data_IF_689745286715
#
_entry.id   IF_689745286715
#
_cell.length_a   1.000
_cell.length_b   1.000
_cell.length_c   1.000
_cell.angle_alpha   90.00
_cell.angle_beta   90.00
_cell.angle_gamma   90.00
#
_symmetry.space_group_name_H-M   'P 1'
#
loop_
_entity.id
_entity.type
_entity.pdbx_description
1 polymer ?
#
# COMPACT_ATOMS: atom_id res chain seq x y z
N UNK A 1 -17.26 -17.78 -11.39
CA UNK A 1 -16.69 -17.18 -10.30
C UNK A 1 -16.12 -15.51 -10.26
N UNK A 2 -16.64 -14.71 -9.65
CA UNK A 2 -15.93 -13.64 -10.08
C UNK A 2 -14.31 -13.44 -9.89
N UNK A 3 -14.05 -14.64 -8.92
CA UNK A 3 -12.67 -14.60 -8.92
C UNK A 3 -11.74 -15.81 -9.11
N UNK A 4 -10.73 -15.44 -9.66
CA UNK A 4 -9.78 -16.36 -10.52
C UNK A 4 -9.55 -17.53 -9.83
N UNK A 5 -9.06 -18.99 -10.20
CA UNK A 5 -8.14 -19.58 -9.17
C UNK A 5 -6.53 -19.16 -9.43
N UNK A 6 -6.05 -18.17 -8.66
CA UNK A 6 -4.56 -17.75 -8.72
C UNK A 6 -4.56 -17.43 -7.51
N UNK A 7 -3.07 -17.92 -7.60
CA UNK A 7 -2.09 -17.68 -6.29
C UNK A 7 -0.97 -17.16 -6.67
N UNK A 8 -0.26 -16.27 -6.63
CA UNK A 8 1.17 -15.79 -6.91
C UNK A 8 2.32 -16.92 -7.06
N UNK A 9 2.91 -16.99 -7.96
CA UNK A 9 4.37 -17.86 -7.64
C UNK A 9 5.21 -17.21 -6.98
N UNK A 10 5.89 -18.57 -6.20
CA UNK A 10 7.35 -17.75 -5.79
C UNK A 10 8.32 -16.94 -6.40
N UNK A 11 8.62 -15.72 -5.53
CA UNK A 11 9.92 -14.98 -6.88
C UNK A 11 10.52 -15.57 -6.95
N UNK A 12 10.81 -15.00 -8.37
CA UNK A 12 12.29 -15.09 -8.97
C UNK A 12 13.19 -14.26 -9.09
N UNK A 13 14.19 -14.65 -8.28
CA UNK A 13 15.68 -13.64 -8.13
C UNK A 13 16.48 -14.12 -9.23
N UNK A 14 16.74 -13.38 -10.16
CA UNK A 14 17.77 -12.99 -11.04
C UNK A 14 19.50 -12.48 -10.45
N UNK A 15 20.48 -12.85 -10.34
CA UNK A 15 21.76 -12.56 -9.71
C UNK A 15 21.78 -10.76 -9.83
N UNK A 16 21.34 -9.91 -10.75
CA UNK A 16 21.03 -8.96 -10.12
C UNK A 16 19.67 -8.24 -9.34
N UNK A 17 18.43 -9.10 -9.01
CA UNK A 17 17.56 -8.60 -8.43
C UNK A 17 17.92 -9.69 -6.87
N UNK A 18 19.06 -10.06 -6.54
CA UNK A 18 19.27 -11.12 -5.84
C UNK A 18 20.48 -10.12 -4.67
N UNK A 19 21.16 -9.18 -6.03
CA UNK A 19 22.11 -8.52 -5.43
C UNK A 19 21.50 -7.17 -3.98
N UNK A 20 20.60 -6.60 -4.74
CA UNK A 20 19.86 -5.58 -4.05
C UNK A 20 19.10 -6.14 -2.60
N UNK A 21 18.74 -7.26 -2.83
CA UNK A 21 18.61 -8.20 -1.42
C UNK A 21 19.21 -8.31 -0.47
N UNK A 22 20.55 -8.87 -0.98
CA UNK A 22 21.74 -9.13 -0.09
C UNK A 22 22.35 -8.31 0.74
N UNK A 23 22.70 -6.95 -0.42
CA UNK A 23 23.44 -5.39 -0.21
C UNK A 23 23.13 -4.82 1.14
N UNK A 24 22.31 -5.58 1.60
CA UNK A 24 21.70 -5.50 2.79
C UNK A 24 22.30 -5.85 4.38
N UNK A 25 23.22 -5.01 5.36
CA UNK A 25 23.32 -5.47 6.74
C UNK A 25 21.98 -5.63 7.27
N UNK A 26 21.33 -6.73 7.81
CA UNK A 26 20.12 -6.28 8.84
C UNK A 26 20.67 -6.79 10.20
N UNK A 27 20.62 -5.43 10.65
CA UNK A 27 21.36 -4.98 12.30
C UNK A 27 19.41 -5.06 13.01
N UNK A 28 19.50 -5.76 13.85
CA UNK A 28 18.40 -5.83 14.84
C UNK A 28 18.27 -4.14 15.77
N UNK A 29 17.40 -3.03 15.32
CA UNK A 29 17.48 -1.68 16.35
C UNK A 29 17.86 -1.94 17.54
N UNK A 30 18.21 -1.16 18.08
CA UNK A 30 18.03 -0.71 19.60
C UNK A 30 16.56 -0.58 19.99
N UNK A 31 16.42 -1.29 21.07
CA UNK A 31 15.09 -0.89 21.87
C UNK A 31 15.28 0.50 22.33
N UNK A 32 14.14 1.14 22.09
CA UNK A 32 13.76 2.71 22.45
C UNK A 32 12.91 2.98 24.07
N UNK A 33 13.09 3.43 24.65
CA UNK A 33 12.64 3.80 25.98
C UNK A 33 11.17 4.48 25.41
N UNK A 34 10.12 4.46 26.87
CA UNK A 34 8.93 5.44 26.88
C UNK A 34 9.14 6.85 26.37
N UNK A 35 10.50 7.14 27.29
CA UNK A 35 11.20 8.86 27.72
C UNK A 35 11.21 8.82 25.87
N UNK A 36 11.89 8.09 25.23
CA UNK A 36 12.32 8.49 23.66
C UNK A 36 11.60 8.72 22.84
N UNK A 37 10.16 7.88 23.37
CA UNK A 37 9.40 7.94 21.85
C UNK A 37 8.61 9.41 22.57
N UNK A 38 8.40 9.93 23.57
CA UNK A 38 7.21 10.94 24.28
C UNK A 38 8.20 12.36 23.47
N UNK A 39 9.86 12.46 23.90
CA UNK A 39 10.58 13.12 23.26
C UNK A 39 10.56 13.27 21.72
N UNK A 40 10.99 12.16 20.57
CA UNK A 40 10.41 12.24 19.16
C UNK A 40 9.07 12.35 18.86
N UNK A 41 7.95 12.57 19.83
CA UNK A 41 6.25 12.15 19.35
C UNK A 41 6.17 14.20 19.67
N UNK A 42 6.77 14.61 20.79
CA UNK A 42 6.77 16.05 21.16
C UNK A 42 7.42 17.01 19.70
N UNK A 43 8.68 16.42 19.75
CA UNK A 43 9.17 16.69 18.77
C UNK A 43 8.47 16.56 17.26
N UNK A 44 7.81 16.15 16.97
CA UNK A 44 7.09 15.27 15.50
C UNK A 44 6.78 16.53 14.80
N UNK A 45 7.33 17.35 13.70
CA UNK A 45 7.15 18.23 12.59
C UNK A 45 5.74 18.77 12.36
N UNK A 46 4.33 18.09 12.60
CA UNK A 46 3.23 18.11 12.71
C UNK A 46 2.73 17.68 13.93
N UNK A 47 1.54 18.74 13.94
CA UNK A 47 0.60 18.79 15.13
C UNK A 47 -0.17 17.74 15.38
N UNK A 48 -0.10 16.31 16.43
CA UNK A 48 -1.04 15.38 16.42
C UNK A 48 -2.37 16.11 16.58
N UNK A 49 -3.31 15.64 15.99
CA UNK A 49 -4.83 16.08 16.22
C UNK A 49 -5.47 15.91 17.54
N UNK A 50 -5.09 14.91 17.81
CA UNK A 50 -5.32 14.58 19.90
C UNK A 50 -4.12 13.82 20.69
N UNK A 51 -3.95 14.03 21.86
CA UNK A 51 -3.42 13.37 22.71
C UNK A 51 -3.56 11.87 23.35
N UNK A 52 -4.60 11.71 23.24
CA UNK A 52 -5.48 10.45 23.98
C UNK A 52 -4.57 9.12 23.66
N UNK A 53 -4.47 9.07 22.45
CA UNK A 53 -3.17 7.84 22.30
C UNK A 53 -1.85 7.75 21.85
N UNK A 54 -1.11 9.09 22.30
CA UNK A 54 0.41 9.32 22.95
C UNK A 54 0.53 8.66 23.98
N UNK A 55 2.11 8.12 23.85
CA UNK A 55 2.55 7.63 25.08
C UNK A 55 2.75 8.70 26.89
N UNK A 56 3.13 10.27 26.24
CA UNK A 56 2.77 11.32 27.06
C UNK A 56 1.53 11.52 28.08
N UNK A 57 0.47 10.50 27.62
CA UNK A 57 -0.90 10.47 28.15
C UNK A 57 -1.07 9.35 28.85
N UNK A 58 -0.85 8.14 27.89
CA UNK A 58 -1.06 6.99 28.25
C UNK A 58 0.00 6.20 29.31
N UNK A 59 1.23 6.68 29.95
CA UNK A 59 1.88 6.32 30.97
C UNK A 59 1.12 6.92 32.18
N UNK A 60 0.11 7.65 32.16
CA UNK A 60 -1.18 7.54 33.51
C UNK A 60 -1.90 6.66 33.57
N UNK A 61 -2.22 5.75 32.64
CA UNK A 61 -3.24 4.36 32.52
C UNK A 61 -2.53 3.26 32.36
N UNK A 62 -1.31 2.91 31.79
CA UNK A 62 -0.93 1.64 31.40
C UNK A 62 0.68 1.84 31.45
N UNK A 63 1.60 0.43 32.00
CA UNK A 63 2.60 0.49 32.67
C UNK A 63 3.86 0.65 31.42
N UNK A 64 4.92 1.41 32.10
CA UNK A 64 5.93 1.50 31.19
C UNK A 64 6.58 0.37 30.71
N UNK A 65 6.45 -0.65 31.30
CA UNK A 65 6.89 -1.95 30.42
C UNK A 65 5.66 -2.70 29.41
N UNK A 66 4.89 -2.41 29.22
CA UNK A 66 3.60 -2.12 28.66
C UNK A 66 4.09 -1.28 27.06
N UNK A 67 4.02 -0.61 27.73
CA UNK A 67 4.60 0.43 26.68
C UNK A 67 5.63 0.30 25.81
N UNK A 68 7.00 -0.28 26.39
CA UNK A 68 8.07 -0.05 25.50
C UNK A 68 7.93 -1.44 25.27
N UNK A 69 6.93 -2.37 25.36
CA UNK A 69 6.73 -3.33 25.14
C UNK A 69 6.58 -3.09 23.51
N UNK A 70 5.13 -2.27 23.43
CA UNK A 70 4.72 -1.86 22.29
C UNK A 70 5.26 -1.30 21.41
N UNK A 71 5.80 -0.31 21.69
CA UNK A 71 7.15 0.87 20.94
C UNK A 71 8.41 -0.24 20.05
N UNK A 72 8.58 -1.32 20.54
CA UNK A 72 9.53 -2.06 20.39
C UNK A 72 9.20 -3.72 19.35
N UNK A 73 7.68 -3.28 19.53
CA UNK A 73 7.07 -4.41 18.56
C UNK A 73 6.69 -4.23 17.55
N UNK A 74 6.62 -2.33 17.10
CA UNK A 74 6.52 -2.14 15.87
C UNK A 74 7.40 -2.50 14.38
N UNK A 75 7.35 -3.23 13.48
CA UNK A 75 7.80 -3.33 12.48
C UNK A 75 7.14 -3.30 10.86
N UNK A 76 7.43 -3.50 10.11
CA UNK A 76 6.99 -2.95 8.55
C UNK A 76 6.71 -4.33 7.89
N UNK A 77 5.79 -5.04 7.58
CA UNK A 77 5.82 -5.72 6.97
C UNK A 77 5.58 -5.89 5.37
N UNK A 78 5.49 -6.53 4.30
CA UNK A 78 5.85 -6.72 3.13
C UNK A 78 5.86 -8.34 2.63
N UNK A 79 5.14 -8.38 1.85
CA UNK A 79 4.86 -9.66 1.00
C UNK A 79 5.80 -9.80 0.22
N UNK A 80 6.48 -11.18 0.27
CA UNK A 80 7.93 -11.26 -1.09
C UNK A 80 7.68 -10.99 -1.68
N UNK A 81 6.89 -11.50 -2.48
CA UNK A 81 6.64 -10.75 -3.87
C UNK A 81 6.40 -9.20 -4.60
N UNK A 82 6.14 -8.58 -3.38
CA UNK A 82 6.68 -6.95 -3.29
C UNK A 82 7.82 -6.56 -2.89
N UNK A 83 8.55 -7.57 -2.42
CA UNK A 83 10.16 -7.32 -2.06
C UNK A 83 10.71 -7.38 -4.06
N UNK A 84 10.60 -8.39 -4.76
CA UNK A 84 10.97 -8.45 -6.26
C UNK A 84 10.44 -7.90 -6.85
N UNK A 85 9.32 -7.18 -6.74
CA UNK A 85 8.41 -6.04 -7.61
C UNK A 85 9.28 -4.08 -6.95
N UNK A 86 9.79 -4.10 -5.71
CA UNK A 86 10.77 -3.32 -5.37
C UNK A 86 12.13 -3.45 -6.06
N UNK A 87 12.29 -4.14 -6.21
CA UNK A 87 13.93 -4.64 -6.61
C UNK A 87 14.03 -4.21 -8.57
N UNK A 88 12.56 -5.31 -8.71
CA UNK A 88 12.16 -4.73 -10.06
C UNK A 88 12.29 -3.21 -10.39
N UNK A 89 11.62 -3.04 -10.03
CA UNK A 89 11.15 -1.17 -9.54
C UNK A 89 12.42 -0.46 -10.20
N UNK A 90 13.07 -0.76 -8.71
CA UNK A 90 14.22 0.09 -8.60
C UNK A 90 15.25 -0.10 -9.93
N UNK A 91 15.50 -1.50 -10.25
CA UNK A 91 16.50 -1.84 -11.84
C UNK A 91 15.79 -0.62 -12.90
N UNK A 92 14.29 -1.41 -12.84
CA UNK A 92 13.93 -0.35 -14.45
C UNK A 92 14.09 1.19 -14.07
N UNK A 93 14.05 1.60 -13.24
CA UNK A 93 14.10 3.39 -12.65
C UNK A 93 15.80 3.53 -13.51
N UNK A 94 16.67 3.01 -12.87
CA UNK A 94 18.14 3.31 -13.12
C UNK A 94 18.07 3.28 -14.80
N UNK A 95 17.94 2.76 -15.25
CA UNK A 95 17.47 2.34 -17.20
C UNK A 95 16.71 2.78 -17.93
N UNK A 96 15.44 2.92 -17.01
CA UNK A 96 14.22 3.87 -18.28
C UNK A 96 13.97 4.92 -17.54
N UNK A 97 14.07 5.30 -15.94
CA UNK A 97 13.50 6.49 -15.78
C UNK A 97 13.97 8.11 -16.05
N UNK A 98 13.23 8.99 -15.90
CA UNK A 98 13.58 10.20 -16.47
C UNK A 98 14.89 10.63 -15.78
N UNK A 99 15.43 11.40 -16.18
CA UNK A 99 16.96 12.42 -16.05
C UNK A 99 17.12 12.44 -14.39
N UNK A 100 16.36 12.98 -13.60
CA UNK A 100 15.89 13.02 -12.01
C UNK A 100 15.65 11.72 -11.45
N UNK A 101 14.65 10.87 -12.07
CA UNK A 101 14.75 9.65 -11.47
C UNK A 101 15.90 8.45 -11.39
N UNK A 102 16.65 8.49 -12.86
CA UNK A 102 18.18 7.91 -12.96
C UNK A 102 19.33 8.49 -11.79
N UNK A 103 18.74 9.69 -11.65
CA UNK A 103 19.70 10.10 -10.80
C UNK A 103 19.84 9.63 -9.26
N UNK A 104 18.29 9.23 -8.73
CA UNK A 104 18.10 9.26 -7.41
C UNK A 104 17.93 7.83 -7.42
N UNK A 105 17.98 7.11 -8.47
CA UNK A 105 17.78 5.62 -8.22
C UNK A 105 19.02 4.85 -8.49
N UNK A 106 20.14 5.74 -8.77
CA UNK A 106 21.51 5.14 -9.13
C UNK A 106 22.09 3.90 -8.17
N UNK A 107 22.26 4.08 -7.24
CA UNK A 107 22.87 3.45 -6.33
C UNK A 107 21.69 3.28 -4.96
N UNK A 108 20.48 3.46 -5.16
CA UNK A 108 19.27 3.12 -4.08
C UNK A 108 19.48 1.39 -3.89
N UNK A 109 19.42 1.31 -2.64
CA UNK A 109 19.51 0.12 -2.30
C UNK A 109 17.79 -0.56 -1.85
N UNK A 110 17.65 -1.65 -1.71
CA UNK A 110 16.17 -2.02 -1.61
C UNK A 110 16.19 -1.59 0.03
N UNK A 111 16.79 -1.80 1.09
CA UNK A 111 16.33 -0.59 2.17
C UNK A 111 16.16 0.45 2.28
N UNK A 112 16.94 1.57 1.46
CA UNK A 112 16.47 2.45 0.90
C UNK A 112 15.45 3.14 0.37
N UNK A 113 15.23 2.23 -0.49
CA UNK A 113 13.71 1.96 -1.23
C UNK A 113 12.44 1.94 0.05
N UNK A 114 13.18 0.99 1.04
CA UNK A 114 11.55 1.09 1.71
C UNK A 114 11.67 1.53 2.73
N UNK A 115 12.75 2.50 3.04
CA UNK A 115 13.02 3.74 3.93
C UNK A 115 12.01 4.94 3.01
N UNK A 116 12.55 4.93 1.92
CA UNK A 116 12.35 6.31 0.97
C UNK A 116 10.46 6.13 1.26
N UNK A 117 10.04 4.87 1.20
CA UNK A 117 8.41 5.05 0.72
C UNK A 117 7.91 4.50 2.65
N UNK A 118 8.84 4.92 3.64
CA UNK A 118 8.51 4.98 4.37
C UNK A 118 8.22 6.55 5.14
N UNK A 119 9.18 7.63 4.71
CA UNK A 119 9.53 8.73 5.08
C UNK A 119 9.04 9.95 3.93
N UNK A 120 8.82 9.74 2.87
CA UNK A 120 8.79 10.42 2.28
C UNK A 120 7.18 10.45 1.55
N UNK A 121 6.40 10.01 2.60
CA UNK A 121 4.96 10.03 2.53
C UNK A 121 4.57 11.82 2.89
N UNK A 122 3.37 11.96 2.31
CA UNK A 122 2.69 13.32 2.73
C UNK A 122 2.14 12.63 4.36
N UNK A 123 2.05 13.34 5.07
CA UNK A 123 0.86 13.14 6.33
C UNK A 123 -0.54 12.78 6.32
N UNK A 124 -0.86 13.70 5.24
CA UNK A 124 -2.42 13.92 4.43
C UNK A 124 -1.96 13.85 3.18
N UNK A 125 -2.80 12.65 2.29
CA UNK A 125 -2.85 12.77 0.60
C UNK A 125 -4.64 11.86 0.45
N UNK A 126 -5.42 12.96 -0.11
CA UNK A 126 -6.54 12.31 0.00
C UNK A 126 -7.71 13.13 -1.29
N UNK A 127 -8.31 12.36 -1.62
CA UNK A 127 -9.84 12.84 -2.03
C UNK A 127 -9.27 12.78 -3.91
N UNK A 128 -10.41 13.37 -4.90
CA UNK A 128 -9.93 13.37 -6.93
C UNK A 128 -8.76 14.16 -6.85
N UNK A 129 -8.70 15.53 -5.89
CA UNK A 129 -7.83 16.38 -6.16
C UNK A 129 -6.57 16.48 -5.20
N UNK A 130 -6.44 15.41 -5.18
CA UNK A 130 -4.99 15.13 -3.86
C UNK A 130 -4.71 16.34 -2.99
N UNK A 131 -5.79 16.68 -2.15
CA UNK A 131 -5.50 17.31 -0.76
C UNK A 131 -4.03 16.68 -0.41
N UNK A 132 -3.18 17.54 0.01
CA UNK A 132 -2.01 16.56 0.67
C UNK A 132 -1.45 17.65 2.26
N UNK A 133 -1.09 17.54 2.94
CA UNK A 133 -0.35 18.27 3.94
C UNK A 133 1.02 17.40 4.02
N UNK A 134 2.57 17.89 3.63
CA UNK A 134 3.84 17.52 3.88
C UNK A 134 4.37 17.18 4.81
N UNK A 135 5.30 16.66 5.29
CA UNK A 135 5.73 16.36 7.03
C UNK A 135 6.45 17.90 7.20
N UNK A 136 6.97 18.77 5.89
CA UNK A 136 7.27 20.13 6.64
C UNK A 136 6.47 21.15 6.30
N UNK A 137 4.77 20.79 6.42
CA UNK A 137 3.96 21.68 6.70
C UNK A 137 3.06 21.95 5.87
N UNK A 138 3.63 22.43 4.63
CA UNK A 138 2.85 22.65 3.34
C UNK A 138 1.68 21.97 2.75
N UNK A 139 0.75 22.51 2.27
CA UNK A 139 -0.81 22.02 1.86
C UNK A 139 -0.79 22.69 0.95
N UNK A 140 -1.75 21.62 0.46
CA UNK A 140 -2.27 22.03 -0.92
C UNK A 140 -2.75 20.80 -1.65
N UNK A 141 -2.65 21.16 -3.15
CA UNK A 141 -4.12 20.09 -3.88
C UNK A 141 -3.31 20.31 -4.89
N UNK A 142 -3.79 19.09 -6.30
CA UNK A 142 -3.37 18.66 -7.60
C UNK A 142 -1.40 18.71 -7.21
N UNK A 143 -1.10 18.61 -8.95
CA UNK A 143 0.54 18.98 -8.71
C UNK A 143 1.12 17.55 -8.50
N UNK A 144 0.34 16.40 -8.21
CA UNK A 144 1.19 15.58 -7.61
C UNK A 144 1.83 14.55 -9.12
N UNK A 145 1.38 14.43 -10.32
CA UNK A 145 0.99 14.10 -11.49
C UNK A 145 2.54 14.29 -11.75
N UNK A 146 2.93 15.66 -11.42
CA UNK A 146 4.24 16.15 -11.60
C UNK A 146 5.96 15.36 -11.61
N UNK A 147 5.53 15.22 -10.30
CA UNK A 147 6.52 14.85 -9.10
C UNK A 147 7.62 13.31 -10.18
N UNK A 148 8.95 13.21 -10.05
CA UNK A 148 9.79 12.80 -11.10
C UNK A 148 9.85 13.46 -12.54
N UNK A 149 8.80 13.93 -12.94
CA UNK A 149 9.24 14.38 -14.33
C UNK A 149 10.02 16.08 -14.72
N UNK A 150 10.20 16.25 -15.47
CA UNK A 150 10.59 17.74 -15.81
C UNK A 150 9.76 18.71 -15.55
N UNK A 151 8.48 18.61 -15.35
CA UNK A 151 7.53 19.17 -14.87
C UNK A 151 7.33 19.73 -12.80
N UNK A 152 8.00 18.67 -12.17
CA UNK A 152 8.21 18.40 -11.01
C UNK A 152 8.43 19.98 -10.56
N UNK A 153 7.77 20.75 -9.34
CA UNK A 153 8.21 21.90 -8.97
C UNK A 153 8.07 21.79 -7.17
N UNK A 154 8.74 22.39 -6.62
CA UNK A 154 8.73 22.56 -5.29
C UNK A 154 7.40 23.26 -4.55
N UNK A 155 6.86 22.55 -3.67
CA UNK A 155 7.39 21.46 -2.64
C UNK A 155 7.44 20.24 -2.79
N UNK A 156 6.45 19.79 -4.27
CA UNK A 156 6.58 19.05 -4.80
C UNK A 156 7.38 17.71 -5.34
N UNK A 157 8.50 17.74 -5.49
CA UNK A 157 9.75 16.76 -6.03
C UNK A 157 9.84 15.62 -5.80
N UNK A 158 10.57 14.95 -6.72
CA UNK A 158 10.86 14.00 -6.52
C UNK A 158 11.81 13.52 -5.09
N UNK A 159 12.68 14.58 -4.86
CA UNK A 159 13.67 14.44 -3.77
C UNK A 159 13.05 14.17 -2.72
N UNK A 160 11.52 14.84 -2.05
CA UNK A 160 10.92 15.00 -1.04
C UNK A 160 9.44 14.46 -0.89
N UNK A 161 9.35 13.72 -2.06
CA UNK A 161 7.86 13.24 -2.13
C UNK A 161 7.93 11.94 -2.96
N UNK A 162 7.01 10.95 -2.49
CA UNK A 162 7.25 9.87 -3.46
C UNK A 162 5.73 9.92 -4.68
N UNK A 163 6.21 9.38 -5.75
CA UNK A 163 5.71 9.66 -6.93
C UNK A 163 4.88 8.89 -6.94
N UNK A 164 3.43 9.07 -8.05
CA UNK A 164 2.71 7.86 -8.22
C UNK A 164 2.82 6.55 -8.66
N UNK A 165 3.81 6.69 -9.25
CA UNK A 165 4.74 4.86 -9.83
C UNK A 165 5.32 4.55 -7.98
N UNK A 166 5.84 5.29 -7.11
CA UNK A 166 5.74 4.86 -6.04
C UNK A 166 4.84 4.59 -4.77
N UNK A 167 3.89 5.58 -4.98
CA UNK A 167 2.18 5.07 -4.34
C UNK A 167 1.96 3.70 -4.66
N UNK A 168 2.00 3.45 -5.84
CA UNK A 168 1.37 1.56 -6.28
C UNK A 168 2.52 0.95 -4.97
N UNK A 169 3.38 1.08 -5.01
CA UNK A 169 4.65 0.26 -4.25
C UNK A 169 4.00 0.33 -2.89
N UNK A 170 4.12 1.45 -2.50
CA UNK A 170 3.95 1.99 -1.14
C UNK A 170 3.14 1.43 -0.20
N UNK A 171 1.84 0.72 -1.11
CA UNK A 171 0.76 0.03 -0.83
C UNK A 171 0.65 -1.40 -0.25
N UNK A 172 1.93 -1.93 -0.52
CA UNK A 172 2.48 -3.05 -0.06
C UNK A 172 3.31 -3.15 1.09
N UNK A 173 3.39 -2.20 1.56
CA UNK A 173 3.98 -1.85 2.99
C UNK A 173 3.18 -1.46 3.45
N UNK A 174 3.07 -2.84 4.43
CA UNK A 174 2.18 -2.46 6.01
C UNK A 174 3.06 -2.19 7.44
N UNK A 175 2.52 -1.86 8.54
CA UNK A 175 3.45 -1.40 9.90
C UNK A 175 2.24 -2.07 10.59
N UNK A 176 3.02 -3.36 11.55
CA UNK A 176 1.79 -4.36 12.56
C UNK A 176 3.11 -3.49 13.59
N UNK A 177 1.94 -3.45 14.86
CA UNK A 177 2.82 -2.87 16.02
C UNK A 177 1.18 -3.55 16.98
N UNK A 178 1.67 -4.30 18.26
CA UNK A 178 1.01 -4.18 19.88
C UNK A 178 0.65 -2.53 19.64
N UNK A 179 -0.53 -2.87 20.29
CA UNK A 179 -1.29 -1.57 20.52
C UNK A 179 -2.24 -1.72 21.95
N UNK A 180 -2.19 -0.72 22.80
CA UNK A 180 -3.25 -0.50 23.69
C UNK A 180 -4.63 0.11 23.33
N UNK A 181 -5.60 -0.45 23.27
CA UNK A 181 -7.00 0.37 22.68
C UNK A 181 -7.58 1.39 23.30
N UNK A 182 -7.46 2.30 23.25
CA UNK A 182 -7.94 3.26 23.97
C UNK A 182 -9.65 3.49 24.09
N UNK A 183 -9.91 2.85 23.31
CA UNK A 183 -11.46 2.82 22.75
C UNK A 183 -12.00 2.12 21.48
N UNK A 184 -12.93 1.90 21.14
CA UNK A 184 -13.33 0.58 20.42
C UNK A 184 -13.56 0.97 18.51
N UNK A 185 -12.64 2.62 18.70
CA UNK A 185 -12.37 2.61 17.41
C UNK A 185 -13.61 3.25 16.34
N UNK A 186 -14.98 3.43 17.15
CA UNK A 186 -16.17 4.43 16.41
C UNK A 186 -15.81 5.27 15.78
N UNK A 187 -16.11 5.20 14.30
CA UNK A 187 -15.78 6.38 13.83
C UNK A 187 -16.49 8.05 14.15
N UNK A 188 -16.87 7.87 15.55
CA UNK A 188 -17.30 9.38 16.05
C UNK A 188 -17.30 9.54 17.53
N UNK A 189 -16.26 8.58 17.60
CA UNK A 189 -15.80 8.74 19.41
C UNK A 189 -14.63 9.15 19.84
N UNK A 190 -14.03 10.59 18.32
CA UNK A 190 -13.07 11.62 18.16
C UNK A 190 -11.87 11.34 19.10
N UNK A 191 -11.45 9.83 19.37
CA UNK A 191 -10.52 9.64 19.92
C UNK A 191 -10.46 9.84 21.68
N UNK A 192 -11.66 9.48 22.19
CA UNK A 192 -12.15 9.65 23.29
C UNK A 192 -11.33 8.23 24.09
N UNK A 193 -10.77 8.74 25.38
CA UNK A 193 -10.36 7.47 26.51
C UNK A 193 -11.72 6.43 27.07
N UNK A 194 -12.14 5.38 26.88
CA UNK A 194 -13.33 4.35 27.13
C UNK A 194 -12.72 4.41 28.37
N UNK A 195 -13.46 4.87 29.84
CA UNK A 195 -13.51 5.01 30.98
C UNK A 195 -13.72 3.40 31.39
N UNK A 196 -14.94 2.72 31.14
CA UNK A 196 -15.16 1.22 31.38
C UNK A 196 -14.34 0.58 30.83
N UNK A 197 -13.67 -0.24 31.21
CA UNK A 197 -12.98 -1.02 30.85
C UNK A 197 -13.20 -2.08 30.44
N UNK A 198 -14.38 -2.71 31.14
CA UNK A 198 -15.14 -4.04 30.74
C UNK A 198 -15.69 -3.91 29.86
N UNK A 199 -15.82 -3.08 28.89
CA UNK A 199 -16.71 -3.45 27.50
C UNK A 199 -15.47 -3.72 26.01
N UNK A 200 -14.30 -3.29 26.58
CA UNK A 200 -13.45 -3.43 25.76
C UNK A 200 -12.15 -4.28 25.99
N UNK A 201 -11.16 -4.83 25.04
CA UNK A 201 -10.30 -5.69 24.92
C UNK A 201 -9.42 -4.57 25.34
N UNK A 202 -8.48 -5.01 26.40
CA UNK A 202 -6.75 -3.92 26.92
C UNK A 202 -6.29 -3.45 25.57
N UNK A 203 -5.68 -4.69 25.18
CA UNK A 203 -4.38 -4.84 24.33
C UNK A 203 -4.76 -6.00 22.88
N UNK A 204 -4.04 -5.48 21.92
CA UNK A 204 -4.30 -6.07 20.50
C UNK A 204 -3.23 -6.19 19.73
N UNK A 205 -3.21 -6.29 18.47
CA UNK A 205 -2.53 -5.92 17.26
C UNK A 205 -3.06 -4.97 16.35
N UNK A 206 -2.35 -3.79 16.20
CA UNK A 206 -2.77 -3.13 14.74
C UNK A 206 -2.28 -3.01 13.59
N UNK A 207 -2.54 -3.70 12.51
CA UNK A 207 -1.60 -3.86 11.60
C UNK A 207 -2.26 -2.34 10.40
N UNK A 208 -1.92 -1.71 9.59
CA UNK A 208 -1.74 -0.29 9.07
C UNK A 208 -1.64 -0.76 7.62
N UNK A 209 -2.95 -0.95 6.85
CA UNK A 209 -3.22 -1.74 5.33
C UNK A 209 -3.89 -0.71 4.39
N UNK A 210 -3.26 -0.53 3.50
CA UNK A 210 -3.83 -0.27 2.32
C UNK A 210 -4.67 -0.81 1.15
N UNK A 211 -5.88 -0.42 0.83
CA UNK A 211 -6.68 -1.13 -0.28
C UNK A 211 -6.74 -0.30 -1.21
N UNK A 212 -7.13 -0.55 -2.73
CA UNK A 212 -6.96 -0.16 -3.80
C UNK A 212 -7.21 1.37 -3.64
N UNK A 213 -6.85 2.29 -4.77
CA UNK A 213 -7.50 3.66 -4.71
C UNK A 213 -7.90 3.74 -5.55
N UNK A 214 -8.97 3.95 -6.36
CA UNK A 214 -9.64 4.16 -8.01
C UNK A 214 -10.40 5.22 -8.09
N UNK A 215 -10.41 6.32 -6.88
CA UNK A 215 -10.91 7.56 -7.21
C UNK A 215 -10.67 8.60 -8.17
N UNK A 216 -9.35 8.61 -8.65
CA UNK A 216 -8.64 9.59 -9.48
C UNK A 216 -8.26 8.48 -10.78
N UNK A 217 -8.64 9.13 -11.51
CA UNK A 217 -8.15 8.31 -13.13
C UNK A 217 -6.70 7.97 -13.70
N UNK A 218 -6.21 8.16 -14.01
CA UNK A 218 -5.36 7.45 -14.69
C UNK A 218 -3.90 7.28 -14.05
N UNK A 219 -4.17 7.19 -12.79
CA UNK A 219 -2.94 6.84 -11.43
C UNK A 219 -3.14 6.22 -10.81
N UNK A 220 -2.45 5.44 -10.38
CA UNK A 220 -2.35 4.38 -8.84
C UNK A 220 -2.70 3.10 -9.48
N UNK A 221 -3.52 2.22 -8.57
CA UNK A 221 -4.35 1.13 -9.35
C UNK A 221 -5.11 1.36 -10.03
N UNK A 222 -5.73 2.37 -10.65
CA UNK A 222 -6.36 2.78 -11.64
C UNK A 222 -5.93 2.47 -13.05
N UNK A 223 -4.81 2.40 -12.87
CA UNK A 223 -3.65 1.90 -14.32
C UNK A 223 -3.82 0.56 -14.46
N UNK A 224 -3.83 -0.39 -13.72
CA UNK A 224 -3.93 -1.75 -13.82
C UNK A 224 -5.46 -2.30 -13.73
N UNK A 225 -6.17 -1.57 -13.08
CA UNK A 225 -7.29 -2.20 -12.99
C UNK A 225 -8.94 -2.01 -13.65
N UNK A 226 -8.68 -0.47 -13.89
CA UNK A 226 -9.51 0.16 -15.17
C UNK A 226 -8.86 0.38 -16.64
N UNK A 227 -9.27 -0.17 -17.66
CA UNK A 227 -9.09 0.07 -18.95
C UNK A 227 -9.87 0.57 -19.80
N UNK A 228 -9.48 2.18 -20.14
CA UNK A 228 -9.96 2.97 -21.01
C UNK A 228 -9.37 2.96 -22.50
N UNK A 229 -10.14 3.80 -23.22
CA UNK A 229 -9.74 4.14 -24.79
C UNK A 229 -8.67 5.45 -25.17
N UNK A 230 -8.33 6.24 -23.36
CA UNK A 230 -7.41 7.55 -23.50
C UNK A 230 -6.43 7.19 -22.64
N UNK A 231 -6.14 6.29 -21.90
CA UNK A 231 -5.36 5.82 -20.68
C UNK A 231 -4.26 4.52 -21.61
N UNK A 232 -5.03 3.59 -22.17
CA UNK A 232 -4.56 2.22 -22.14
C UNK A 232 -4.60 2.10 -23.22
N UNK A 233 -3.27 2.72 -24.54
CA UNK A 233 -3.12 3.01 -25.55
C UNK A 233 -1.33 2.92 -25.77
N UNK A 234 -1.39 2.38 -27.23
CA UNK A 234 0.67 2.42 -27.32
C UNK A 234 0.91 3.41 -27.04
N UNK A 235 0.55 4.68 -27.13
CA UNK A 235 1.10 6.30 -26.84
C UNK A 235 1.43 6.42 -25.60
N UNK A 236 0.72 5.31 -24.86
CA UNK A 236 1.31 5.62 -23.19
C UNK A 236 1.61 4.63 -22.95
N UNK A 237 2.57 3.62 -23.92
CA UNK A 237 3.00 2.15 -23.34
C UNK A 237 2.67 0.99 -23.16
N UNK A 238 1.29 1.20 -23.10
CA UNK A 238 0.03 -0.36 -23.16
C UNK A 238 0.60 -0.96 -24.58
N UNK A 239 -0.16 -2.05 -24.32
CA UNK A 239 -0.15 -3.49 -25.11
C UNK A 239 0.88 -4.20 -25.77
N UNK A 240 0.81 -4.91 -25.91
CA UNK A 240 1.26 -6.63 -25.79
C UNK A 240 2.65 -6.67 -26.68
N UNK A 241 2.25 -5.61 -27.22
CA UNK A 241 3.98 -5.54 -28.62
C UNK A 241 4.88 -4.49 -27.94
N UNK A 242 4.49 -3.74 -26.74
CA UNK A 242 5.19 -2.48 -26.70
C UNK A 242 6.79 -2.47 -26.14
N UNK A 243 7.45 -2.37 -26.02
CA UNK A 243 8.82 -2.36 -25.64
C UNK A 243 8.25 -2.41 -23.87
N UNK A 244 9.53 -3.12 -22.85
CA UNK A 244 9.13 -3.30 -21.53
C UNK A 244 8.96 -1.83 -20.94
N UNK A 245 7.69 -1.44 -20.64
CA UNK A 245 7.43 -0.45 -19.93
C UNK A 245 6.94 -0.69 -18.51
N UNK A 246 6.48 0.66 -18.02
CA UNK A 246 6.31 0.70 -16.33
C UNK A 246 5.24 -0.36 -15.93
N UNK A 247 4.04 -0.12 -17.08
CA UNK A 247 3.08 -0.79 -17.24
C UNK A 247 3.30 -2.42 -17.31
N UNK A 248 4.25 -3.07 -18.15
CA UNK A 248 4.50 -4.07 -18.10
C UNK A 248 5.37 -4.96 -16.93
N UNK A 249 5.89 -4.00 -16.34
CA UNK A 249 6.41 -4.24 -14.76
C UNK A 249 5.70 -4.56 -14.23
N UNK A 250 4.24 -3.98 -14.02
CA UNK A 250 2.81 -4.60 -13.02
C UNK A 250 2.23 -5.17 -13.61
N UNK A 251 2.06 -5.19 -15.13
CA UNK A 251 1.30 -6.27 -15.14
C UNK A 251 1.93 -8.36 -15.01
N UNK A 252 3.61 -7.60 -15.31
CA UNK A 252 4.15 -9.52 -14.65
C UNK A 252 4.58 -9.37 -12.85
N UNK A 253 3.74 -8.22 -12.28
CA UNK A 253 3.94 -8.86 -10.93
C UNK A 253 2.46 -9.32 -10.94
N UNK A 254 1.71 -9.01 -11.66
CA UNK A 254 -0.05 -10.02 -11.23
C UNK A 254 0.09 -11.10 -12.40
N UNK A 255 1.04 -11.30 -13.09
CA UNK A 255 0.88 -12.44 -14.23
C UNK A 255 0.13 -12.41 -15.32
N UNK A 256 -0.29 -11.31 -15.82
CA UNK A 256 -1.21 -11.19 -16.66
C UNK A 256 -0.27 -10.39 -17.86
N UNK A 257 -1.20 -10.11 -18.85
CA UNK A 257 -0.59 -9.09 -20.22
C UNK A 257 -0.69 -7.95 -20.07
N UNK A 258 0.25 -7.60 -20.29
CA UNK A 258 0.02 -5.73 -20.24
C UNK A 258 -1.01 -5.04 -21.89
N UNK A 259 -2.33 -5.29 -22.05
CA UNK A 259 -2.88 -5.16 -22.92
C UNK A 259 -3.37 -3.63 -22.90
N UNK A 260 -3.23 -3.64 -24.08
CA UNK A 260 -4.33 -1.88 -24.66
C UNK A 260 -5.64 -2.56 -24.43
N UNK A 261 -5.92 -1.18 -24.78
CA UNK A 261 -7.99 -1.03 -24.58
C UNK A 261 -8.20 -1.84 -26.01
N UNK A 262 -7.57 -1.84 -27.27
CA UNK A 262 -8.31 -3.00 -28.45
C UNK A 262 -7.83 -4.02 -28.52
N UNK A 263 -6.85 -4.75 -27.35
CA UNK A 263 -6.51 -5.84 -27.35
C UNK A 263 -7.67 -5.88 -26.00
N UNK A 264 -7.54 -5.76 -24.99
CA UNK A 264 -8.79 -6.18 -23.99
C UNK A 264 -10.02 -6.04 -24.85
N UNK A 265 -10.81 -5.87 -25.58
CA UNK A 265 -11.98 -5.53 -26.40
C UNK A 265 -11.97 -6.92 -26.44
N UNK A 266 -10.98 -7.15 -27.80
CA UNK A 266 -10.81 -8.17 -28.50
C UNK A 266 -10.59 -9.19 -27.77
N UNK A 267 -9.82 -9.68 -26.58
CA UNK A 267 -9.86 -10.73 -25.83
C UNK A 267 -11.22 -10.93 -25.22
N UNK A 268 -11.55 -9.43 -24.60
CA UNK A 268 -13.16 -9.81 -23.92
C UNK A 268 -14.39 -10.41 -25.16
N UNK A 269 -13.93 -10.22 -26.28
CA UNK A 269 -14.98 -11.34 -27.07
C UNK A 269 -14.98 -13.09 -27.05
N UNK A 270 -13.85 -13.29 -26.85
CA UNK A 270 -13.37 -14.37 -26.61
C UNK A 270 -13.51 -15.23 -25.44
N UNK A 271 -14.26 -14.52 -24.36
CA UNK A 271 -14.84 -14.95 -22.91
C UNK A 271 -16.23 -15.39 -23.10
N UNK A 272 -16.80 -16.18 -22.60
CA UNK A 272 -18.10 -16.64 -22.12
C UNK A 272 -18.59 -15.58 -21.50
N UNK A 273 -20.10 -15.09 -22.26
CA UNK A 273 -20.65 -13.96 -21.37
C UNK A 273 -21.07 -14.28 -19.50
N UNK A 274 -20.63 -15.65 -19.06
CA UNK A 274 -21.10 -16.19 -17.60
C UNK A 274 -18.96 -15.41 -16.79
N UNK A 275 -18.35 -15.37 -18.08
CA UNK A 275 -16.83 -15.21 -17.77
C UNK A 275 -16.61 -14.40 -16.42
N UNK A 276 -17.13 -13.48 -16.25
CA UNK A 276 -16.83 -12.19 -14.98
C UNK A 276 -15.91 -11.66 -14.74
N UNK A 277 -14.64 -11.44 -15.41
CA UNK A 277 -13.18 -10.93 -15.54
C UNK A 277 -13.52 -9.58 -16.05
N UNK A 278 -14.47 -9.04 -16.71
CA UNK A 278 -14.81 -7.49 -17.09
C UNK A 278 -15.75 -7.63 -16.48
N UNK A 279 -16.20 -6.06 -16.38
CA UNK A 279 -17.52 -5.27 -15.95
C UNK A 279 -17.37 -3.76 -16.21
N UNK A 280 -18.19 -3.53 -16.99
CA UNK A 280 -18.51 -2.38 -18.18
C UNK A 280 -19.29 -0.93 -17.15
N UNK A 281 -18.13 -0.01 -17.11
CA UNK A 281 -18.29 1.15 -16.80
C UNK A 281 -18.59 2.17 -17.07
N UNK A 282 -18.97 3.47 -16.19
CA UNK A 282 -19.38 4.52 -17.70
C UNK A 282 -18.35 5.35 -18.43
N UNK A 283 -18.27 5.46 -19.01
CA UNK A 283 -17.03 6.75 -19.78
C UNK A 283 -16.37 5.16 -20.42
N UNK A 284 -16.63 4.54 -20.95
CA UNK A 284 -15.99 3.46 -21.92
C UNK A 284 -15.09 2.99 -20.81
N UNK A 285 -15.17 2.98 -19.50
CA UNK A 285 -14.01 2.16 -18.80
C UNK A 285 -14.49 0.93 -18.80
N UNK A 286 -13.43 -0.22 -18.45
CA UNK A 286 -13.84 -1.50 -18.51
C UNK A 286 -12.77 -1.97 -17.15
N UNK A 287 -13.51 -2.06 -15.87
CA UNK A 287 -13.05 -3.20 -14.54
C UNK A 287 -12.55 -4.48 -15.00
N UNK A 288 -11.32 -4.87 -14.68
CA UNK A 288 -10.98 -6.02 -14.77
C UNK A 288 -10.73 -6.53 -13.05
N UNK A 289 -11.85 -7.79 -12.62
CA UNK A 289 -11.97 -8.03 -11.34
C UNK A 289 -10.87 -9.05 -11.32
N UNK A 290 -10.44 -9.95 -12.50
CA UNK A 290 -9.24 -10.54 -11.62
C UNK A 290 -8.12 -9.33 -11.23
N UNK A 291 -7.72 -8.55 -11.98
CA UNK A 291 -6.42 -7.98 -11.72
C UNK A 291 -6.78 -6.87 -10.12
N UNK A 292 -8.24 -6.58 -9.75
CA UNK A 292 -8.75 -6.48 -8.83
C UNK A 292 -8.55 -7.30 -8.17
N UNK A 293 -8.80 -8.41 -8.03
CA UNK A 293 -8.66 -9.46 -6.90
C UNK A 293 -7.01 -9.89 -6.66
N UNK A 294 -6.26 -10.05 -7.93
CA UNK A 294 -4.86 -10.11 -7.54
C UNK A 294 -4.27 -9.22 -6.46
N UNK A 295 -4.78 -7.79 -6.68
CA UNK A 295 -4.34 -6.60 -5.85
C UNK A 295 -4.68 -6.87 -4.42
N UNK A 296 -5.65 -7.68 -4.10
CA UNK A 296 -6.40 -7.61 -2.72
C UNK A 296 -5.77 -8.54 -2.34
N UNK A 297 -5.15 -9.96 -3.05
CA UNK A 297 -4.53 -11.09 -2.41
C UNK A 297 -3.05 -10.71 -1.49
N UNK A 298 -2.81 -9.66 -2.04
CA UNK A 298 -1.72 -9.07 -1.19
C UNK A 298 -1.50 -9.07 -0.04
N UNK A 299 -2.40 -8.22 0.24
CA UNK A 299 -2.82 -7.33 1.22
C UNK A 299 -4.05 -8.23 2.64
N UNK A 300 -4.51 -9.31 1.87
CA UNK A 300 -5.31 -10.29 2.20
C UNK A 300 -4.17 -11.66 3.24
N UNK A 301 -3.06 -11.81 2.33
CA UNK A 301 -2.62 -12.93 2.56
C UNK A 301 -0.98 -12.42 3.31
N UNK A 302 -0.52 -10.80 3.38
CA UNK A 302 0.28 -10.37 4.40
C UNK A 302 -0.71 -10.44 5.91
N UNK A 303 -2.45 -9.63 5.61
CA UNK A 303 -3.07 -9.68 6.77
C UNK A 303 -2.79 -10.73 7.51
N UNK A 304 -3.28 -12.25 7.13
CA UNK A 304 -3.61 -13.47 7.75
C UNK A 304 -2.56 -14.13 7.61
N UNK A 305 -0.86 -14.19 7.16
CA UNK A 305 0.70 -14.79 7.62
C UNK A 305 0.72 -13.75 9.00
N UNK A 306 0.48 -12.29 9.25
CA UNK A 306 1.05 -11.53 9.81
C UNK A 306 0.09 -11.62 11.62
N UNK A 307 -0.96 -12.39 10.84
CA UNK A 307 -1.89 -12.54 11.91
C UNK A 307 -1.93 -14.14 12.63
N UNK A 308 -1.42 -14.82 11.74
CA UNK A 308 -0.90 -16.40 12.49
C UNK A 308 0.64 -16.48 13.34
N UNK A 309 1.67 -15.56 12.49
CA UNK A 309 2.80 -15.35 13.02
C UNK A 309 2.42 -15.25 14.78
N UNK A 310 1.79 -13.86 14.58
CA UNK A 310 2.18 -13.00 16.02
C UNK A 310 0.66 -14.02 16.66
N UNK A 311 -0.25 -14.81 16.29
CA UNK A 311 -0.91 -15.86 17.77
C UNK A 311 -0.32 -16.98 17.77
N UNK A 312 0.84 -17.79 17.00
CA UNK A 312 1.62 -18.63 17.18
C UNK A 312 2.98 -18.05 18.04
N UNK A 313 3.39 -17.16 18.18
CA UNK A 313 4.15 -16.59 19.37
C UNK A 313 3.24 -16.47 20.71
N UNK A 314 2.41 -16.30 20.27
CA UNK A 314 1.54 -16.42 21.80
C UNK A 314 0.77 -17.27 21.96
N UNK A 315 1.25 -18.46 21.16
CA UNK A 315 0.42 -20.14 21.46
C UNK A 315 -0.64 -20.14 21.51
N UNK A 316 -1.34 -19.29 20.68
CA UNK A 316 -2.94 -18.84 20.72
C UNK A 316 -3.28 -18.90 19.41
N UNK A 317 -4.77 -18.58 19.00
CA UNK A 317 -5.47 -18.00 17.27
C UNK A 317 -5.66 -16.71 17.03
N UNK A 318 -5.58 -16.26 15.90
CA UNK A 318 -6.01 -14.81 15.82
C UNK A 318 -7.65 -14.96 15.97
N UNK A 319 -8.11 -13.71 16.39
CA UNK A 319 -9.07 -13.15 16.04
C UNK A 319 -9.01 -11.90 15.02
N UNK A 320 -9.49 -11.39 14.05
CA UNK A 320 -9.09 -10.61 12.86
C UNK A 320 -10.20 -9.48 12.78
N UNK A 321 -10.27 -8.85 13.52
CA UNK A 321 -11.86 -7.71 12.87
C UNK A 321 -11.24 -7.00 11.60
N UNK A 322 -11.13 -6.91 10.91
CA UNK A 322 -11.40 -6.28 9.18
C UNK A 322 -12.16 -5.30 8.97
N UNK A 323 -11.98 -4.13 8.37
CA UNK A 323 -12.57 -3.59 7.95
C UNK A 323 -12.73 -3.12 6.08
N UNK A 324 -13.46 -3.12 5.04
CA UNK A 324 -13.24 -2.71 3.81
C UNK A 324 -12.10 -2.64 3.64
N UNK A 325 -10.94 -2.60 3.28
CA UNK A 325 -9.80 -1.73 2.39
C UNK A 325 -10.25 -1.44 1.01
N UNK A 326 -10.44 -0.34 0.85
CA UNK A 326 -10.36 0.86 -0.34
C UNK A 326 -11.87 0.31 -0.46
N UNK A 327 -13.03 -0.16 0.06
CA UNK A 327 -14.43 -0.42 -0.02
C UNK A 327 -15.41 1.14 -0.06
N UNK A 328 -14.73 2.28 0.78
CA UNK A 328 -15.17 3.71 1.06
C UNK A 328 -15.19 4.24 -0.11
N UNK A 329 -14.65 5.51 0.37
CA UNK A 329 -14.82 6.72 -0.95
C UNK A 329 -13.62 6.04 -2.54
N UNK A 330 -12.76 5.30 -2.04
CA UNK A 330 -11.85 5.09 -2.61
C UNK A 330 -12.68 3.66 -3.94
N UNK A 331 -13.78 3.24 -3.93
CA UNK A 331 -14.18 1.90 -4.81
C UNK A 331 -14.59 3.00 -5.91
N UNK A 332 -15.13 2.76 -7.04
CA UNK A 332 -15.97 3.29 -8.40
C UNK A 332 -17.19 2.80 -8.26
N UNK A 333 -17.39 1.08 -8.18
CA UNK A 333 -18.49 0.29 -8.40
C UNK A 333 -18.79 -0.41 -7.37
N UNK A 334 -19.95 -0.70 -6.35
CA UNK A 334 -20.29 -1.41 -5.64
C UNK A 334 -20.09 -2.97 -5.65
N UNK A 335 -19.80 -3.70 -7.00
CA UNK A 335 -19.52 -5.17 -7.81
C UNK A 335 -18.14 -5.38 -6.78
N UNK A 336 -17.00 -4.49 -6.46
CA UNK A 336 -16.10 -4.35 -5.81
C UNK A 336 -15.88 -5.19 -4.25
N UNK A 337 -17.54 -4.87 -3.79
CA UNK A 337 -17.53 -5.22 -2.62
C UNK A 337 -17.90 -6.95 -2.78
N UNK A 338 -18.22 -7.23 -3.45
CA UNK A 338 -18.86 -8.81 -3.50
C UNK A 338 -17.02 -9.51 -4.13
N UNK A 339 -16.36 -8.71 -4.74
CA UNK A 339 -15.37 -9.42 -5.36
C UNK A 339 -14.21 -9.93 -3.67
N UNK A 340 -14.00 -8.29 -3.34
CA UNK A 340 -13.30 -8.46 -1.94
C UNK A 340 -13.81 -9.35 -1.10
N UNK A 341 -14.60 -10.07 -0.81
CA UNK A 341 -15.48 -10.75 0.31
C UNK A 341 -15.45 -12.06 0.07
N UNK A 342 -15.15 -12.63 -1.62
CA UNK A 342 -15.12 -13.70 -2.27
C UNK A 342 -13.62 -13.71 -2.21
N UNK A 343 -12.70 -12.71 -2.39
CA UNK A 343 -11.18 -12.98 -1.95
C UNK A 343 -10.82 -13.29 -0.87
N UNK A 344 -11.65 -12.74 0.04
CA UNK A 344 -11.36 -13.13 1.83
C UNK A 344 -11.82 -14.63 1.85
N UNK A 345 -12.78 -14.94 1.72
CA UNK A 345 -13.26 -16.68 1.20
C UNK A 345 -12.24 -17.31 1.15
N UNK A 346 -11.89 -17.02 -0.30
CA UNK A 346 -11.16 -18.16 -1.07
C UNK A 346 -9.62 -18.29 -0.82
N UNK A 347 -9.28 -17.03 0.65
CA UNK A 347 -8.09 -17.03 1.06
C UNK A 347 -7.74 -17.75 2.31
N UNK A 348 -8.71 -17.75 2.96
CA UNK A 348 -9.11 -18.82 4.33
C UNK A 348 -9.42 -19.79 4.12
N UNK A 349 -10.08 -20.33 2.85
CA UNK A 349 -10.11 -22.04 2.34
C UNK A 349 -8.65 -22.39 1.71
#
# INVERSE_FOLDING_TARGET
MAVPDWSPKSPQWSVDLYSLLIENDIFKPMNLTTQDIIQNSDNFPIKFPVDTGRCKTLKNFVSESILERNINSVYPVIHENALELYCRFILYKRNNGSAKEKHLYKNMTLMDFINRLLTKRAVMFMGKDDKYVLLSGEKGSKGWEAIGTDNEQPPLVLENCISYDEVKLSVFLNVSSYTYFVNLGERRNMAKYLADRKIIEEEGIIIGMIGPRLKKANVMEFQEIVINDKQNISRNDYGTKASSSIHHLFSKFYEEPCRDYGETLSYKKTLSSNDGRYTDLKSNNIFDNHLYYKRLIFSIDTLLTEANHRAKLKETTAYIHVVGLGLGVWMISKHQEKIYMDAFAKRLS
#
